data_IF_806118589285
#
_entry.id   IF_806118589285
#
_cell.length_a   1.000
_cell.length_b   1.000
_cell.length_c   1.000
_cell.angle_alpha   90.00
_cell.angle_beta   90.00
_cell.angle_gamma   90.00
#
_symmetry.space_group_name_H-M   'P 1'
#
loop_
_entity.id
_entity.type
_entity.pdbx_description
1 polymer ?
#
# COMPACT_ATOMS: atom_id res chain seq x y z
N UNK A 1 -27.03 15.44 -27.85
CA UNK A 1 -26.37 16.73 -27.15
C UNK A 1 -26.69 16.48 -26.08
N UNK A 2 -26.38 15.52 -25.07
CA UNK A 2 -26.14 15.21 -23.39
C UNK A 2 -25.00 16.20 -22.89
N UNK A 3 -24.90 17.53 -22.13
CA UNK A 3 -23.61 17.93 -21.65
C UNK A 3 -23.34 17.24 -20.31
N UNK A 4 -22.65 16.40 -19.82
CA UNK A 4 -22.14 16.21 -18.12
C UNK A 4 -21.85 17.19 -17.73
N UNK A 5 -22.20 17.24 -16.26
CA UNK A 5 -21.84 18.65 -15.46
C UNK A 5 -21.12 17.78 -14.51
N UNK A 6 -19.83 18.24 -14.90
CA UNK A 6 -18.99 17.93 -13.82
C UNK A 6 -19.26 18.99 -12.54
N UNK A 7 -19.35 18.29 -11.61
CA UNK A 7 -19.68 19.06 -9.98
C UNK A 7 -18.46 18.65 -9.67
N UNK A 8 -17.45 19.57 -9.68
CA UNK A 8 -16.37 19.72 -8.86
C UNK A 8 -17.15 20.27 -7.48
N UNK A 9 -16.35 19.06 -6.75
CA UNK A 9 -16.92 19.38 -5.58
C UNK A 9 -15.94 19.62 -4.74
N UNK A 10 -15.82 21.47 -4.42
CA UNK A 10 -14.95 21.93 -3.36
C UNK A 10 -15.71 21.48 -1.97
N UNK A 11 -14.63 20.75 -1.66
CA UNK A 11 -14.95 19.89 -0.35
C UNK A 11 -14.36 21.35 0.39
N UNK A 12 -15.53 21.61 2.00
CA UNK A 12 -15.49 22.43 2.79
C UNK A 12 -13.83 21.86 4.10
N UNK A 13 -13.59 23.38 4.48
CA UNK A 13 -12.10 22.89 4.76
C UNK A 13 -12.01 22.20 6.54
N UNK A 14 -12.42 21.23 6.53
CA UNK A 14 -12.30 20.44 7.30
C UNK A 14 -10.50 19.91 7.56
N UNK A 15 -9.95 19.80 9.10
CA UNK A 15 -8.99 19.31 8.98
C UNK A 15 -8.10 18.22 8.33
N UNK A 16 -7.45 18.71 7.71
CA UNK A 16 -6.90 17.70 6.47
C UNK A 16 -6.58 16.04 7.96
N UNK A 17 -6.77 15.35 7.51
CA UNK A 17 -5.88 13.89 7.69
C UNK A 17 -4.47 14.09 8.32
N UNK A 18 -3.93 14.09 6.97
CA UNK A 18 -2.53 14.27 6.38
C UNK A 18 -2.31 15.52 5.74
N UNK A 19 -1.28 16.06 5.99
CA UNK A 19 -0.71 17.30 4.96
C UNK A 19 0.54 17.23 4.54
N UNK A 20 0.48 17.12 2.61
CA UNK A 20 1.58 17.06 1.97
C UNK A 20 2.20 15.73 1.89
N UNK A 21 1.03 14.97 1.99
CA UNK A 21 1.97 13.57 2.27
C UNK A 21 1.06 12.62 0.94
N UNK A 22 1.59 11.98 0.29
CA UNK A 22 0.80 10.97 -0.76
C UNK A 22 0.86 9.55 0.68
N UNK A 23 -0.12 9.23 0.76
CA UNK A 23 0.05 7.94 1.74
C UNK A 23 -1.29 6.84 0.87
N UNK A 24 -1.29 6.83 0.30
CA UNK A 24 -1.96 5.67 -0.49
C UNK A 24 -1.09 5.45 -1.92
N UNK A 25 -0.15 4.73 -1.51
CA UNK A 25 1.01 4.43 -2.53
C UNK A 25 1.43 3.10 -2.18
N UNK A 26 1.99 2.01 -3.29
CA UNK A 26 2.44 0.68 -2.95
C UNK A 26 3.95 1.55 -2.68
N UNK A 27 4.96 1.06 -2.02
CA UNK A 27 6.25 1.13 -2.38
C UNK A 27 6.82 0.60 -3.49
N UNK A 28 7.11 1.45 -4.31
CA UNK A 28 8.13 1.41 -5.19
C UNK A 28 9.38 2.13 -5.16
N UNK A 29 10.52 1.34 -5.31
CA UNK A 29 12.27 1.82 -5.59
C UNK A 29 12.16 1.44 -6.58
N UNK A 30 13.32 2.66 -7.52
CA UNK A 30 13.72 2.54 -8.80
C UNK A 30 14.62 1.85 -8.49
N UNK A 31 15.02 1.23 -9.57
CA UNK A 31 16.44 0.51 -9.31
C UNK A 31 17.13 1.49 -10.73
N UNK A 32 18.52 1.57 -10.77
CA UNK A 32 19.37 2.12 -12.16
C UNK A 32 19.48 1.37 -13.17
N UNK A 33 19.47 -0.14 -12.94
CA UNK A 33 19.37 -1.09 -14.10
C UNK A 33 18.88 -2.35 -13.62
N UNK A 34 18.80 -3.17 -14.38
CA UNK A 34 17.92 -4.85 -14.43
C UNK A 34 19.05 -5.30 -13.41
N UNK A 35 20.17 -4.62 -13.50
CA UNK A 35 21.19 -6.40 -12.70
C UNK A 35 21.12 -5.29 -10.73
N UNK A 36 20.58 -4.17 -10.81
CA UNK A 36 20.74 -4.09 -9.48
C UNK A 36 19.36 -3.97 -8.98
N UNK A 37 18.28 -3.99 -9.77
CA UNK A 37 17.06 -4.27 -9.69
C UNK A 37 16.89 -5.65 -9.04
N UNK A 38 17.23 -6.54 -9.68
CA UNK A 38 17.43 -8.67 -9.62
C UNK A 38 18.26 -8.32 -8.16
N UNK A 39 19.51 -7.75 -7.95
CA UNK A 39 19.83 -7.86 -6.68
C UNK A 39 18.96 -8.06 -5.33
N UNK A 40 17.69 -7.07 -5.55
CA UNK A 40 17.01 -6.65 -4.38
C UNK A 40 17.57 -6.08 -3.32
N UNK A 41 18.82 -5.31 -2.94
CA UNK A 41 19.85 -4.49 -2.20
C UNK A 41 19.06 -3.28 -1.78
N UNK A 42 18.50 -3.17 -0.98
CA UNK A 42 17.83 -1.85 -0.04
C UNK A 42 19.01 -0.78 0.30
N UNK A 43 19.94 -1.30 1.07
CA UNK A 43 21.38 -0.63 1.54
C UNK A 43 22.11 -0.04 0.54
N UNK A 44 21.81 -0.22 -0.88
CA UNK A 44 23.29 0.57 -1.51
C UNK A 44 22.37 1.27 -2.97
N UNK A 45 21.34 1.53 -2.89
CA UNK A 45 20.81 1.92 -3.97
C UNK A 45 21.25 3.94 -4.55
N UNK A 46 21.63 3.73 -5.83
CA UNK A 46 21.52 4.65 -6.36
C UNK A 46 20.22 6.12 -5.93
N UNK A 47 19.00 5.46 -5.65
CA UNK A 47 17.94 6.03 -5.79
C UNK A 47 17.21 5.87 -4.26
N UNK A 48 18.23 5.56 -3.42
CA UNK A 48 17.21 5.67 -2.11
C UNK A 48 18.52 5.75 -1.08
N UNK A 49 18.42 6.45 0.20
CA UNK A 49 19.25 6.36 0.64
C UNK A 49 18.72 6.37 2.16
N UNK A 50 18.64 5.46 2.88
CA UNK A 50 17.87 5.35 4.32
C UNK A 50 18.47 6.22 5.30
N UNK A 51 17.54 6.72 5.83
CA UNK A 51 18.56 7.72 7.33
C UNK A 51 17.82 7.10 8.70
N UNK A 52 19.64 6.36 9.40
CA UNK A 52 19.63 5.25 10.17
C UNK A 52 20.35 6.23 11.51
N UNK A 53 21.07 7.52 11.70
CA UNK A 53 21.35 8.12 12.48
C UNK A 53 20.73 9.17 13.16
N UNK A 54 20.19 9.07 13.69
CA UNK A 54 19.57 10.52 14.94
C UNK A 54 20.37 10.75 15.81
N UNK A 55 19.74 12.33 16.13
CA UNK A 55 20.22 13.00 16.94
C UNK A 55 18.47 13.35 17.92
N UNK A 56 18.57 13.15 18.91
CA UNK A 56 17.54 13.34 19.79
C UNK A 56 17.38 14.74 20.90
N UNK A 57 17.34 15.70 20.34
CA UNK A 57 17.37 16.97 21.58
C UNK A 57 16.63 17.18 21.98
N UNK A 58 15.10 17.05 21.86
CA UNK A 58 14.09 16.33 22.57
C UNK A 58 13.68 15.63 22.66
N UNK A 59 12.82 14.37 23.43
CA UNK A 59 11.85 13.51 23.45
C UNK A 59 11.28 13.38 22.20
N UNK A 60 10.41 14.53 21.86
CA UNK A 60 9.55 14.36 20.68
C UNK A 60 10.45 14.83 19.32
N UNK A 61 11.57 15.57 18.99
CA UNK A 61 11.95 15.50 18.15
C UNK A 61 13.53 15.13 17.43
N UNK A 62 13.35 14.55 16.69
CA UNK A 62 14.61 13.72 15.59
C UNK A 62 14.89 14.45 14.68
N UNK A 63 16.53 14.51 14.65
CA UNK A 63 16.80 15.22 13.80
C UNK A 63 17.90 14.82 12.43
N UNK A 64 18.25 14.82 11.63
CA UNK A 64 19.23 14.14 10.83
C UNK A 64 19.60 14.56 9.62
N UNK A 65 20.79 14.07 8.70
CA UNK A 65 21.07 14.60 7.60
C UNK A 65 20.75 13.67 6.69
N UNK A 66 20.70 14.23 5.47
CA UNK A 66 20.47 13.32 4.09
C UNK A 66 21.86 14.01 3.15
N UNK A 67 22.17 13.38 2.07
CA UNK A 67 22.65 13.94 1.03
C UNK A 67 22.01 13.90 -0.05
N UNK A 68 21.71 14.98 -1.02
CA UNK A 68 21.21 15.43 -2.78
C UNK A 68 22.10 14.84 -3.30
N UNK A 69 22.55 13.87 -4.22
CA UNK A 69 23.47 14.07 -5.05
C UNK A 69 23.27 14.53 -6.30
N UNK A 70 24.43 15.13 -6.64
CA UNK A 70 23.72 16.00 -8.46
C UNK A 70 23.07 15.21 -9.55
N UNK A 71 23.02 13.64 -9.31
CA UNK A 71 22.31 12.86 -10.16
C UNK A 71 20.75 12.72 -10.01
N UNK A 72 20.31 13.74 -8.56
CA UNK A 72 18.97 13.67 -8.38
C UNK A 72 18.43 15.27 -9.38
N UNK A 73 18.93 15.89 -9.47
CA UNK A 73 18.52 17.44 -9.86
C UNK A 73 17.61 17.53 -10.99
N UNK A 74 17.50 16.47 -12.10
CA UNK A 74 16.28 16.35 -12.91
C UNK A 74 14.80 15.51 -12.33
N UNK A 75 14.98 15.13 -11.11
CA UNK A 75 14.40 14.02 -10.32
C UNK A 75 12.88 14.72 -9.01
N UNK A 76 12.08 13.58 -9.37
CA UNK A 76 11.55 13.77 -7.64
C UNK A 76 12.17 13.16 -6.37
N UNK A 77 11.99 14.11 -5.69
CA UNK A 77 12.83 13.68 -3.76
C UNK A 77 11.95 13.32 -3.42
N UNK A 78 11.47 12.25 -2.45
CA UNK A 78 10.59 12.20 -1.67
C UNK A 78 11.26 11.73 -0.03
N UNK A 79 10.18 12.28 0.74
CA UNK A 79 11.00 11.42 2.21
C UNK A 79 9.73 10.34 2.43
N UNK A 80 10.04 9.30 2.80
CA UNK A 80 9.09 8.22 3.13
C UNK A 80 9.50 7.71 4.58
N UNK A 81 8.58 7.96 4.90
CA UNK A 81 8.31 7.75 6.57
C UNK A 81 7.67 6.01 6.89
N UNK A 82 7.94 5.07 7.46
CA UNK A 82 7.60 3.87 7.77
C UNK A 82 7.52 3.85 9.20
N UNK A 83 6.33 2.94 10.03
CA UNK A 83 6.24 2.39 11.44
C UNK A 83 6.84 3.74 12.48
N UNK A 84 6.24 4.80 12.25
CA UNK A 84 6.23 5.77 13.19
C UNK A 84 5.82 5.72 14.01
N UNK A 85 4.25 4.79 13.96
CA UNK A 85 3.20 4.23 15.46
C UNK A 85 2.65 5.78 16.37
N UNK A 86 2.79 6.56 16.07
CA UNK A 86 2.06 7.97 16.29
C UNK A 86 2.41 9.32 15.38
N UNK A 87 1.02 10.10 15.27
CA UNK A 87 1.37 11.40 14.33
C UNK A 87 2.50 12.13 14.68
N UNK A 88 2.69 12.95 13.70
CA UNK A 88 4.06 13.62 13.23
C UNK A 88 3.89 14.58 11.78
N UNK A 89 4.93 15.35 11.94
CA UNK A 89 5.34 16.86 11.55
C UNK A 89 6.46 16.29 10.74
N UNK A 90 6.95 17.04 9.29
CA UNK A 90 7.82 16.51 8.66
C UNK A 90 8.85 17.91 8.08
N UNK A 91 9.90 17.80 8.52
CA UNK A 91 10.59 19.23 8.35
C UNK A 91 12.12 19.13 7.22
N UNK A 92 12.17 19.77 6.30
CA UNK A 92 13.25 19.70 5.44
C UNK A 92 13.82 21.27 5.74
N UNK A 93 14.72 21.34 5.94
CA UNK A 93 15.88 22.54 6.01
C UNK A 93 14.81 24.04 6.75
N UNK A 94 14.27 23.60 8.35
CA UNK A 94 13.46 23.74 8.77
C UNK A 94 12.03 24.52 7.99
N UNK A 95 12.08 24.26 7.40
CA UNK A 95 10.93 24.13 5.88
C UNK A 95 9.93 22.94 6.53
N UNK A 96 8.16 23.23 6.99
CA UNK A 96 6.99 21.98 6.85
C UNK A 96 7.42 21.93 5.49
N UNK A 97 7.53 20.10 5.63
CA UNK A 97 6.91 19.55 4.45
C UNK A 97 5.84 18.89 4.07
N UNK A 98 5.18 18.67 5.47
CA UNK A 98 3.52 17.91 5.66
C UNK A 98 3.64 17.32 6.75
N UNK A 99 2.47 16.93 7.12
CA UNK A 99 2.49 15.57 8.50
C UNK A 99 1.30 14.57 8.03
N UNK A 100 1.69 13.87 9.06
CA UNK A 100 1.04 12.33 8.92
C UNK A 100 0.24 12.30 10.59
N UNK A 101 -0.86 11.86 10.33
CA UNK A 101 -2.13 11.39 11.98
C UNK A 101 -1.98 9.99 11.91
N UNK A 102 -1.37 9.04 10.54
CA UNK A 102 -1.84 7.54 10.48
C UNK A 102 0.16 7.48 10.78
N UNK A 103 -0.03 7.43 11.79
CA UNK A 103 1.53 6.62 12.37
C UNK A 103 1.48 4.68 11.99
N UNK A 104 0.97 4.31 11.76
CA UNK A 104 0.61 2.88 11.53
C UNK A 104 1.06 2.18 9.88
N UNK A 105 1.10 3.67 8.93
CA UNK A 105 1.15 3.40 7.58
C UNK A 105 1.64 4.28 6.77
N UNK A 106 2.27 3.89 5.63
CA UNK A 106 4.15 4.71 5.47
C UNK A 106 3.09 5.30 4.78
N UNK A 107 4.24 6.71 4.85
CA UNK A 107 3.67 8.07 3.78
C UNK A 107 5.24 8.64 3.74
N UNK A 108 4.40 9.47 2.24
CA UNK A 108 5.65 9.69 1.07
C UNK A 108 5.11 11.11 1.12
N UNK A 109 6.48 12.42 1.45
CA UNK A 109 5.83 13.77 1.33
C UNK A 109 7.03 13.99 0.13
N UNK A 110 6.51 14.59 -0.61
CA UNK A 110 7.19 15.50 -1.69
C UNK A 110 8.18 16.23 -1.30
N UNK A 111 9.32 16.16 -1.21
CA UNK A 111 10.38 17.52 -0.54
C UNK A 111 11.27 17.82 -1.48
N UNK A 112 10.46 17.51 -3.07
CA UNK A 112 12.15 18.17 -3.98
C UNK A 112 12.23 19.53 -4.28
N UNK A 113 11.27 20.69 -3.72
CA UNK A 113 11.69 21.93 -4.06
C UNK A 113 12.03 22.49 -2.28
N UNK A 114 12.03 21.84 -1.54
CA UNK A 114 12.38 21.70 -0.03
C UNK A 114 14.36 21.35 -0.29
N UNK A 115 14.56 20.74 -1.17
CA UNK A 115 15.86 19.96 -0.82
C UNK A 115 16.74 21.15 -1.35
N UNK A 116 17.73 21.11 -1.02
CA UNK A 116 19.65 21.78 -1.97
C UNK A 116 20.22 20.94 -2.40
N UNK A 117 20.75 21.47 -3.30
CA UNK A 117 22.25 20.29 -3.67
C UNK A 117 22.89 20.43 -2.38
N UNK A 118 23.72 18.98 -1.87
CA UNK A 118 24.45 18.30 -1.16
C UNK A 118 23.73 18.67 -0.20
N UNK A 119 23.70 18.81 1.43
CA UNK A 119 23.24 18.32 2.54
C UNK A 119 22.50 19.17 3.13
N UNK A 120 21.25 18.35 3.38
CA UNK A 120 19.83 18.32 4.06
C UNK A 120 19.47 18.10 4.89
N UNK A 121 18.92 18.86 6.09
CA UNK A 121 18.39 18.87 7.41
C UNK A 121 17.27 18.38 7.26
N UNK A 122 16.69 17.42 7.98
CA UNK A 122 15.32 16.47 8.60
C UNK A 122 15.29 16.50 9.74
N UNK A 123 13.80 17.75 10.10
CA UNK A 123 13.54 17.00 11.86
C UNK A 123 12.03 16.53 11.82
N UNK A 124 11.97 15.58 11.98
CA UNK A 124 10.01 14.64 12.29
C UNK A 124 9.95 15.14 13.96
N UNK A 125 8.73 15.85 14.33
CA UNK A 125 8.18 16.49 15.29
C UNK A 125 7.56 15.29 15.60
N UNK A 126 7.39 14.41 16.46
CA UNK A 126 6.11 13.09 17.07
C UNK A 126 5.29 14.63 17.74
N UNK A 127 3.92 14.00 17.35
CA UNK A 127 2.60 14.80 17.73
C UNK A 127 2.00 13.90 18.83
N UNK A 128 1.40 14.39 20.08
CA UNK A 128 0.80 14.03 20.71
C UNK A 128 -0.49 13.11 20.44
N UNK A 129 -0.73 11.73 20.79
CA UNK A 129 -1.49 10.60 20.07
C UNK A 129 -3.01 10.87 20.71
N UNK A 130 -3.48 12.26 21.49
CA UNK A 130 -4.43 11.89 22.45
C UNK A 130 -5.57 12.44 21.60
N UNK A 131 -5.74 12.87 20.62
CA UNK A 131 -6.52 12.96 19.57
C UNK A 131 -6.93 11.27 18.77
N UNK A 132 -5.77 11.09 18.56
CA UNK A 132 -5.86 9.80 17.48
C UNK A 132 -6.07 8.60 18.13
N UNK A 133 -6.25 8.42 19.65
CA UNK A 133 -6.37 7.39 20.86
C UNK A 133 -7.64 6.92 21.02
N UNK A 134 -8.47 8.24 20.37
CA UNK A 134 -10.15 7.89 19.91
C UNK A 134 -10.80 7.12 19.22
N UNK A 135 -9.61 6.17 18.07
CA UNK A 135 -9.79 5.44 17.13
C UNK A 135 -8.29 4.67 17.15
N UNK A 136 -7.38 4.51 18.05
CA UNK A 136 -6.38 3.41 17.92
C UNK A 136 -6.80 2.77 19.42
N UNK A 137 -7.51 2.39 19.99
CA UNK A 137 -7.82 1.52 21.14
C UNK A 137 -7.41 -0.43 20.76
N UNK A 138 -6.13 -0.52 20.79
CA UNK A 138 -5.46 -1.68 20.39
C UNK A 138 -4.15 -1.15 20.63
N UNK A 139 -3.26 -2.08 21.34
CA UNK A 139 -1.85 -2.25 21.24
C UNK A 139 -1.13 -1.25 19.73
N UNK A 140 0.08 -0.96 20.52
CA UNK A 140 1.14 -0.19 19.90
C UNK A 140 2.17 -1.37 19.81
N UNK A 141 2.65 -1.42 18.36
CA UNK A 141 4.01 -2.82 18.25
C UNK A 141 5.32 -1.71 18.86
N UNK A 142 6.03 -1.52 19.35
CA UNK A 142 7.55 -0.85 19.41
C UNK A 142 7.80 -0.07 18.44
N UNK A 143 8.38 0.86 18.88
CA UNK A 143 8.62 1.90 17.39
C UNK A 143 9.73 2.00 16.67
N UNK A 144 9.86 1.55 15.75
CA UNK A 144 10.55 1.05 14.94
C UNK A 144 10.84 1.82 13.67
N UNK A 145 11.17 3.41 13.92
CA UNK A 145 10.67 4.37 12.45
C UNK A 145 11.98 4.14 11.83
N UNK A 146 10.95 4.09 10.49
CA UNK A 146 12.07 3.85 9.37
C UNK A 146 11.95 5.24 8.29
N UNK A 147 12.97 5.41 7.85
CA UNK A 147 13.12 7.06 7.19
C UNK A 147 14.10 6.30 5.94
N UNK A 148 13.76 6.84 4.33
CA UNK A 148 14.20 6.79 3.70
C UNK A 148 14.02 7.85 2.39
N UNK A 149 14.94 8.75 1.78
CA UNK A 149 14.94 9.57 0.94
C UNK A 149 15.05 8.61 -0.26
N UNK A 150 14.00 8.98 -1.09
CA UNK A 150 13.80 8.34 -2.39
C UNK A 150 13.35 9.32 -3.74
N UNK A 151 14.39 8.82 -4.61
CA UNK A 151 14.52 9.35 -5.74
C UNK A 151 13.87 8.80 -6.88
N UNK A 152 12.92 9.69 -7.38
CA UNK A 152 12.11 9.12 -8.80
C UNK A 152 12.24 10.01 -9.58
N UNK A 153 12.01 9.07 -10.93
CA UNK A 153 11.72 10.27 -12.33
C UNK A 153 10.94 11.36 -12.00
N UNK A 154 10.72 12.24 -12.93
CA UNK A 154 9.56 12.66 -13.02
C UNK A 154 8.28 12.25 -13.85
N UNK A 155 8.65 11.21 -15.01
CA UNK A 155 7.97 10.37 -15.54
C UNK A 155 8.19 9.22 -14.94
N UNK A 156 7.40 8.11 -14.12
CA UNK A 156 7.38 7.48 -13.49
C UNK A 156 6.38 6.04 -13.26
N UNK A 157 6.51 5.03 -13.26
CA UNK A 157 5.93 4.07 -12.55
C UNK A 157 5.60 4.35 -10.93
N UNK A 158 3.96 4.73 -10.78
CA UNK A 158 3.15 5.41 -9.86
C UNK A 158 2.49 4.02 -8.83
N UNK A 159 1.83 2.84 -9.55
CA UNK A 159 1.31 1.96 -8.89
C UNK A 159 1.37 0.74 -9.69
N UNK A 160 1.51 -0.31 -9.10
CA UNK A 160 1.34 -1.74 -9.91
C UNK A 160 0.62 -3.05 -9.08
N UNK A 161 -0.63 -3.51 -9.79
CA UNK A 161 -1.31 -4.50 -9.74
C UNK A 161 -1.21 -5.68 -10.46
N UNK A 162 -1.26 -7.08 -10.15
CA UNK A 162 -1.44 -7.81 -10.83
C UNK A 162 -2.39 -8.82 -10.43
N UNK A 163 -3.56 -9.96 -11.48
CA UNK A 163 -4.19 -10.82 -10.73
C UNK A 163 -4.14 -11.86 -11.73
N UNK A 164 -4.90 -12.88 -11.57
CA UNK A 164 -5.18 -14.22 -12.48
C UNK A 164 -6.31 -14.49 -12.52
N UNK A 165 -6.89 -14.86 -13.88
CA UNK A 165 -8.28 -15.82 -14.19
C UNK A 165 -8.17 -17.08 -14.56
N UNK A 166 -8.10 -17.81 -13.83
CA UNK A 166 -8.29 -19.35 -14.34
C UNK A 166 -9.62 -19.64 -15.35
N UNK A 167 -8.65 -19.90 -16.46
CA UNK A 167 -9.82 -20.33 -17.98
C UNK A 167 -10.39 -21.29 -17.67
N UNK A 168 -11.08 -21.97 -18.77
CA UNK A 168 -11.91 -23.43 -18.70
C UNK A 168 -10.78 -23.96 -19.29
N UNK A 169 -10.41 -25.32 -19.08
CA UNK A 169 -9.21 -26.45 -19.60
C UNK A 169 -7.16 -25.76 -18.78
N UNK A 170 -7.43 -25.66 -17.89
CA UNK A 170 -6.80 -25.21 -17.18
C UNK A 170 -5.48 -23.76 -17.58
N UNK A 171 -5.78 -23.47 -18.42
CA UNK A 171 -5.24 -21.92 -19.02
C UNK A 171 -6.11 -20.88 -18.60
N UNK A 172 -4.68 -20.06 -17.53
CA UNK A 172 -4.84 -18.73 -16.27
C UNK A 172 -3.98 -18.00 -17.54
N UNK A 173 -5.23 -16.66 -17.09
CA UNK A 173 -4.70 -15.15 -17.91
C UNK A 173 -4.23 -14.40 -16.54
N UNK A 174 -2.81 -14.07 -17.04
CA UNK A 174 -2.14 -13.22 -15.92
C UNK A 174 -2.82 -11.61 -16.82
N UNK A 175 -2.99 -10.80 -15.39
CA UNK A 175 -3.48 -9.49 -16.12
C UNK A 175 -2.43 -8.54 -15.19
N UNK A 176 -2.11 -7.28 -15.46
CA UNK A 176 -1.17 -6.57 -15.18
C UNK A 176 -1.49 -5.05 -15.71
N UNK A 177 -1.77 -4.04 -14.38
CA UNK A 177 -1.97 -3.32 -14.52
C UNK A 177 -0.71 -2.05 -13.98
N UNK A 178 -0.38 -1.07 -14.56
CA UNK A 178 0.81 -0.27 -14.26
C UNK A 178 0.57 1.28 -14.53
N UNK A 179 -0.09 1.90 -13.32
CA UNK A 179 -0.04 3.47 -13.11
C UNK A 179 1.22 4.50 -13.82
N UNK A 180 0.85 4.50 -14.55
CA UNK A 180 1.88 5.70 -15.01
C UNK A 180 1.76 7.60 -14.51
N UNK A 181 2.60 7.64 -14.38
CA UNK A 181 2.42 9.56 -14.06
C UNK A 181 3.64 10.33 -14.82
N UNK A 182 2.99 11.37 -14.97
CA UNK A 182 3.76 12.40 -15.68
C UNK A 182 3.89 13.78 -14.86
N UNK A 183 4.90 14.27 -14.09
CA UNK A 183 4.90 14.74 -13.12
C UNK A 183 5.64 16.43 -13.75
N UNK A 184 5.71 16.18 -15.41
CA UNK A 184 5.94 17.39 -15.89
C UNK A 184 4.99 18.34 -16.21
N UNK A 185 5.25 20.00 -16.91
CA UNK A 185 4.66 20.55 -17.37
C UNK A 185 4.27 20.33 -18.89
N UNK A 186 5.01 19.58 -19.45
CA UNK A 186 5.09 18.95 -20.99
C UNK A 186 4.06 17.46 -21.23
N UNK A 187 3.56 17.49 -22.29
CA UNK A 187 2.97 15.82 -22.54
C UNK A 187 4.09 14.61 -22.94
N UNK A 188 4.64 13.56 -22.15
CA UNK A 188 5.71 13.20 -22.26
C UNK A 188 5.12 11.77 -23.19
N UNK A 189 5.96 10.76 -23.73
CA UNK A 189 5.65 9.33 -23.70
C UNK A 189 6.71 8.53 -23.48
N UNK A 190 5.91 7.50 -22.40
CA UNK A 190 6.82 6.87 -21.70
C UNK A 190 6.96 5.25 -22.56
N UNK A 191 8.40 4.36 -22.86
CA UNK A 191 8.02 3.26 -23.45
C UNK A 191 8.37 2.26 -22.26
N UNK A 192 7.22 1.55 -21.24
CA UNK A 192 6.97 0.52 -20.52
C UNK A 192 7.89 -0.94 -21.54
N UNK A 193 8.71 -1.27 -21.41
CA UNK A 193 8.97 -2.99 -21.27
C UNK A 193 8.74 -3.98 -20.26
N UNK A 194 8.55 -4.95 -20.52
CA UNK A 194 7.95 -5.85 -19.35
C UNK A 194 8.01 -7.24 -19.78
N UNK A 195 8.60 -8.04 -18.84
CA UNK A 195 9.11 -9.50 -19.08
C UNK A 195 8.47 -10.08 -17.96
N UNK A 196 7.98 -11.63 -18.10
CA UNK A 196 7.41 -12.27 -17.24
C UNK A 196 8.60 -13.81 -16.89
N UNK A 197 9.11 -13.96 -16.09
CA UNK A 197 10.09 -15.06 -15.53
C UNK A 197 9.57 -16.03 -14.39
N UNK A 198 9.39 -17.22 -14.91
CA UNK A 198 9.34 -18.71 -14.15
C UNK A 198 10.91 -18.99 -13.82
N UNK A 199 11.24 -18.78 -12.30
CA UNK A 199 12.68 -19.50 -12.07
C UNK A 199 13.87 -18.81 -12.54
N UNK A 200 13.60 -17.80 -12.65
CA UNK A 200 14.62 -17.07 -13.65
C UNK A 200 15.11 -17.26 -15.07
N UNK A 201 14.48 -18.15 -15.61
CA UNK A 201 15.00 -18.71 -16.78
C UNK A 201 14.28 -19.08 -17.56
N UNK A 202 13.02 -19.20 -17.50
CA UNK A 202 12.16 -19.67 -18.34
C UNK A 202 11.02 -18.27 -18.53
N UNK A 203 11.08 -17.98 -19.87
CA UNK A 203 10.64 -16.14 -20.04
C UNK A 203 9.09 -17.12 -20.70
N UNK A 204 8.11 -16.51 -19.55
CA UNK A 204 6.45 -16.77 -19.55
C UNK A 204 5.66 -15.59 -20.92
N UNK A 205 6.20 -14.43 -21.07
CA UNK A 205 5.77 -13.82 -21.97
C UNK A 205 6.14 -12.10 -21.72
N UNK A 206 6.30 -11.47 -22.51
CA UNK A 206 7.01 -9.94 -22.36
C UNK A 206 6.62 -9.22 -23.80
N UNK A 207 7.21 -8.05 -23.60
CA UNK A 207 6.62 -6.74 -24.38
C UNK A 207 6.99 -5.69 -24.29
N UNK A 208 6.77 -4.54 -24.75
CA UNK A 208 6.13 -3.00 -24.83
C UNK A 208 5.29 -2.35 -25.01
N UNK A 209 4.87 -1.22 -24.52
CA UNK A 209 3.82 -0.21 -24.75
C UNK A 209 4.28 0.93 -24.61
N UNK A 210 4.13 2.16 -25.50
CA UNK A 210 4.18 3.06 -25.22
C UNK A 210 2.67 3.86 -25.02
N UNK A 211 3.05 4.70 -23.37
CA UNK A 211 1.83 5.64 -23.02
C UNK A 211 2.01 6.78 -23.30
N UNK A 212 1.05 7.24 -23.09
CA UNK A 212 0.71 8.76 -23.76
C UNK A 212 0.39 9.75 -22.03
N UNK A 213 1.15 10.48 -21.74
CA UNK A 213 0.87 11.01 -20.97
C UNK A 213 0.68 12.55 -21.19
N UNK A 214 -0.38 13.04 -20.68
CA UNK A 214 -0.57 14.46 -20.34
C UNK A 214 0.26 14.99 -19.48
N UNK A 215 0.37 16.73 -19.14
CA UNK A 215 1.41 17.08 -18.55
C UNK A 215 0.36 17.31 -17.05
N UNK A 216 1.18 16.70 -16.22
CA UNK A 216 0.49 16.44 -15.04
C UNK A 216 -0.43 15.19 -14.75
N UNK A 217 -0.52 14.35 -15.90
CA UNK A 217 -1.44 13.03 -15.91
C UNK A 217 -0.79 12.44 -15.88
N UNK A 218 -1.63 11.27 -15.00
CA UNK A 218 -2.05 9.81 -14.99
C UNK A 218 -2.46 8.98 -16.16
N UNK A 219 -1.98 7.70 -16.45
CA UNK A 219 -2.41 7.04 -17.15
C UNK A 219 -2.17 5.63 -17.01
N UNK A 220 -2.70 4.49 -16.86
CA UNK A 220 -3.18 3.16 -17.09
C UNK A 220 -2.86 2.12 -18.16
N UNK A 221 -1.17 1.62 -18.36
CA UNK A 221 -1.23 0.60 -18.83
C UNK A 221 -1.61 -0.76 -18.29
N UNK A 222 -2.48 -1.68 -19.43
CA UNK A 222 -2.68 -3.10 -19.27
C UNK A 222 -2.41 -3.80 -19.80
N UNK A 223 -1.86 -5.30 -19.37
CA UNK A 223 -1.50 -6.11 -20.34
C UNK A 223 -1.18 -7.51 -19.88
N UNK A 224 -0.97 -8.30 -20.57
CA UNK A 224 -1.56 -9.95 -19.80
C UNK A 224 -1.22 -11.16 -21.21
N UNK A 225 -0.64 -12.54 -20.08
CA UNK A 225 0.20 -13.23 -20.90
C UNK A 225 -0.74 -14.55 -20.34
N UNK A 226 -1.33 -15.86 -21.27
CA UNK A 226 -1.78 -16.99 -20.89
C UNK A 226 -0.48 -17.45 -20.16
N UNK A 227 -0.44 -18.07 -18.98
CA UNK A 227 0.19 -18.97 -18.37
C UNK A 227 -0.17 -20.25 -18.03
N UNK A 228 0.73 -21.41 -17.63
CA UNK A 228 0.30 -22.45 -17.26
C UNK A 228 0.03 -22.21 -15.57
N UNK A 229 -1.19 -22.99 -15.80
CA UNK A 229 -2.26 -23.50 -14.30
C UNK A 229 -0.94 -23.54 -13.21
N UNK A 230 -0.33 -24.21 -13.34
CA UNK A 230 1.09 -24.76 -12.33
C UNK A 230 2.00 -23.62 -11.74
N UNK A 231 1.96 -22.22 -12.66
CA UNK A 231 2.89 -21.33 -12.01
C UNK A 231 1.10 -20.09 -10.85
N UNK A 232 0.01 -20.41 -10.84
CA UNK A 232 -0.67 -20.27 -9.95
C UNK A 232 -0.95 -20.53 -8.76
N UNK A 233 -0.49 -19.89 -8.23
CA UNK A 233 -0.44 -19.88 -6.12
C UNK A 233 -1.58 -20.98 -5.46
N UNK A 234 -1.40 -22.07 -5.32
CA UNK A 234 -1.89 -22.98 -4.83
C UNK A 234 -2.08 -23.19 -3.34
N UNK A 235 -2.01 -21.95 -2.40
CA UNK A 235 -1.77 -22.44 -1.13
C UNK A 235 -0.63 -22.57 -0.08
N UNK A 236 0.50 -22.86 -1.39
CA UNK A 236 1.63 -23.84 -0.63
C UNK A 236 2.27 -23.41 -1.59
N UNK A 237 3.78 -23.28 -1.04
CA UNK A 237 5.28 -22.11 -1.65
C UNK A 237 4.73 -22.15 -3.34
N UNK A 238 4.74 -20.77 -3.05
CA UNK A 238 4.71 -19.95 -4.57
C UNK A 238 5.78 -20.02 -5.84
N UNK A 239 5.43 -20.56 -6.72
CA UNK A 239 6.63 -20.60 -7.98
C UNK A 239 7.25 -18.83 -7.68
N UNK A 240 8.34 -19.02 -8.11
CA UNK A 240 9.26 -17.97 -8.44
C UNK A 240 9.19 -17.27 -10.03
N UNK A 241 7.87 -16.54 -9.70
CA UNK A 241 7.44 -15.95 -10.94
C UNK A 241 7.72 -14.67 -10.57
N UNK A 242 8.49 -13.82 -11.78
CA UNK A 242 9.08 -12.55 -11.56
C UNK A 242 8.75 -11.43 -12.87
N UNK A 243 8.29 -10.42 -12.27
CA UNK A 243 8.02 -9.54 -13.15
C UNK A 243 9.40 -8.34 -13.35
N UNK A 244 9.85 -8.20 -14.47
CA UNK A 244 10.39 -7.00 -15.06
C UNK A 244 10.05 -6.23 -15.64
N UNK A 245 10.10 -4.54 -14.61
CA UNK A 245 9.60 -3.72 -15.86
C UNK A 245 10.80 -2.67 -16.18
N UNK A 246 10.84 -2.15 -16.74
CA UNK A 246 11.30 -1.24 -17.25
C UNK A 246 11.43 0.25 -18.11
N UNK A 247 11.57 1.48 -17.77
CA UNK A 247 10.61 2.65 -18.22
C UNK A 247 11.62 3.17 -18.94
N UNK A 248 11.73 3.36 -19.86
CA UNK A 248 11.90 4.61 -21.61
C UNK A 248 11.14 5.50 -21.50
N UNK A 249 12.07 7.26 -20.81
CA UNK A 249 11.63 8.46 -21.99
C UNK A 249 12.39 8.90 -22.39
N UNK A 250 11.82 9.22 -23.51
CA UNK A 250 13.13 10.20 -24.54
C UNK A 250 14.38 9.46 -24.68
N UNK A 251 13.67 8.56 -25.23
CA UNK A 251 15.16 7.14 -25.51
C UNK A 251 15.43 6.96 -24.20
N UNK A 252 15.65 7.46 -22.81
CA UNK A 252 16.69 7.10 -21.68
C UNK A 252 15.84 6.12 -20.98
N UNK A 253 16.36 4.93 -20.16
CA UNK A 253 15.96 4.08 -19.33
C UNK A 253 16.33 5.29 -18.42
N UNK A 254 14.96 5.10 -17.23
CA UNK A 254 15.12 6.22 -16.01
C UNK A 254 14.17 5.47 -14.69
N UNK A 255 14.15 4.54 -15.23
CA UNK A 255 14.04 3.30 -13.75
C UNK A 255 13.58 1.67 -14.28
N UNK A 256 13.95 0.70 -13.29
CA UNK A 256 13.55 -0.57 -13.42
C UNK A 256 13.09 -1.35 -12.23
N UNK A 257 12.30 -2.14 -12.62
CA UNK A 257 11.77 -2.66 -11.01
C UNK A 257 11.81 -4.26 -11.56
N UNK A 258 12.45 -4.96 -10.47
CA UNK A 258 11.96 -6.53 -10.29
C UNK A 258 11.11 -6.65 -9.63
N UNK A 259 9.66 -7.46 -9.46
CA UNK A 259 8.77 -8.01 -8.57
C UNK A 259 8.81 -9.33 -8.42
N UNK A 260 8.98 -9.86 -7.18
CA UNK A 260 8.46 -10.99 -6.97
C UNK A 260 6.44 -11.23 -7.56
N UNK A 261 6.15 -11.72 -8.28
CA UNK A 261 4.40 -11.79 -8.79
C UNK A 261 4.10 -13.33 -8.05
N UNK A 262 3.31 -13.13 -7.49
CA UNK A 262 2.24 -14.60 -7.13
C UNK A 262 0.80 -14.49 -7.82
N UNK A 263 0.61 -15.38 -8.87
CA UNK A 263 -0.84 -15.29 -9.38
C UNK A 263 -1.89 -16.15 -9.19
N UNK A 264 -3.20 -15.20 -8.51
CA UNK A 264 -4.36 -16.06 -8.23
C UNK A 264 -5.56 -15.84 -8.54
N UNK A 265 -6.25 -16.65 -8.84
CA UNK A 265 -7.19 -16.14 -9.23
C UNK A 265 -8.13 -16.39 -7.79
N UNK A 266 -8.55 -15.44 -7.51
CA UNK A 266 -9.47 -15.15 -6.16
C UNK A 266 -11.03 -14.39 -6.29
N UNK A 267 -12.12 -14.94 -5.90
CA UNK A 267 -13.23 -14.44 -6.32
C UNK A 267 -13.66 -14.39 -4.44
N UNK A 268 -15.20 -13.78 -4.23
CA UNK A 268 -15.95 -13.93 -3.12
C UNK A 268 -17.36 -13.88 -3.40
N UNK A 269 -18.19 -14.73 -3.35
CA UNK A 269 -19.32 -15.35 -4.08
C UNK A 269 -20.48 -15.80 -2.69
N UNK A 270 -21.41 -15.04 -2.54
CA UNK A 270 -22.60 -15.37 -1.49
C UNK A 270 -22.12 -16.39 -0.99
N UNK A 271 -21.13 -15.51 0.22
CA UNK A 271 -20.52 -15.94 1.15
C UNK A 271 -19.56 -16.92 1.59
N UNK A 272 -19.07 -17.37 0.09
CA UNK A 272 -18.08 -18.00 -0.35
C UNK A 272 -16.81 -17.60 -0.87
N UNK A 273 -15.67 -18.43 -0.78
CA UNK A 273 -14.39 -17.87 -1.15
C UNK A 273 -14.12 -18.78 -2.44
N UNK A 274 -13.73 -18.44 -3.63
CA UNK A 274 -12.91 -19.43 -4.56
C UNK A 274 -11.91 -18.82 -4.81
N UNK A 275 -11.01 -19.75 -5.01
CA UNK A 275 -9.45 -19.60 -4.90
C UNK A 275 -8.74 -20.31 -6.01
N UNK A 276 -8.94 -20.20 -7.40
CA UNK A 276 -8.76 -20.95 -8.59
C UNK A 276 -9.74 -21.77 -9.27
N UNK A 277 -10.59 -21.12 -9.17
CA UNK A 277 -12.16 -21.86 -9.20
C UNK A 277 -12.17 -22.86 -8.26
N UNK A 278 -11.43 -23.00 -6.79
CA UNK A 278 -12.09 -24.07 -6.62
C UNK A 278 -12.85 -23.70 -4.90
N UNK A 279 -13.85 -24.24 -4.13
CA UNK A 279 -14.45 -23.14 -3.30
C UNK A 279 -14.20 -23.54 -1.74
N UNK A 280 -13.64 -22.22 -1.18
CA UNK A 280 -12.77 -22.69 -0.14
C UNK A 280 -13.52 -21.98 1.18
N UNK A 281 -13.91 -22.57 2.24
CA UNK A 281 -14.40 -22.66 3.39
C UNK A 281 -13.32 -21.49 4.38
N UNK A 282 -13.24 -20.16 4.46
CA UNK A 282 -12.23 -19.82 5.05
C UNK A 282 -12.56 -19.32 6.48
N UNK A 283 -12.55 -19.82 7.82
CA UNK A 283 -12.60 -19.17 8.87
C UNK A 283 -11.09 -18.70 9.77
N UNK A 284 -11.28 -17.43 9.85
CA UNK A 284 -10.45 -16.34 10.42
C UNK A 284 -9.95 -16.67 12.00
N UNK A 285 -9.19 -17.27 12.40
CA UNK A 285 -8.20 -17.26 13.32
C UNK A 285 -7.43 -15.59 14.02
N UNK A 286 -8.39 -15.23 14.68
CA UNK A 286 -7.54 -13.67 15.03
C UNK A 286 -6.59 -13.70 16.04
N UNK A 287 -5.40 -13.03 15.31
CA UNK A 287 -3.63 -12.59 16.08
C UNK A 287 -3.51 -11.49 16.16
N UNK A 288 -2.88 -10.49 17.12
CA UNK A 288 -2.72 -9.74 16.99
C UNK A 288 -1.51 -8.65 15.86
N UNK A 289 -1.47 -7.84 15.24
CA UNK A 289 -0.92 -7.25 14.58
C UNK A 289 0.64 -7.16 14.49
N UNK A 290 0.99 -7.54 15.68
CA UNK A 290 2.50 -7.19 16.02
C UNK A 290 2.99 -8.47 16.73
N UNK A 291 2.34 -9.79 16.32
CA UNK A 291 2.31 -11.32 16.39
C UNK A 291 4.33 -11.53 15.14
N UNK A 292 5.00 -11.41 15.67
CA UNK A 292 6.25 -12.00 14.90
C UNK A 292 6.10 -13.58 14.05
N UNK A 293 7.16 -13.56 13.06
CA UNK A 293 7.16 -15.11 12.06
C UNK A 293 6.83 -16.26 12.74
N UNK A 294 7.79 -16.57 14.46
CA UNK A 294 7.42 -17.48 14.70
C UNK A 294 6.10 -17.80 15.83
N UNK A 295 5.38 -16.63 15.86
CA UNK A 295 4.09 -16.55 16.52
C UNK A 295 3.17 -17.48 15.29
N UNK A 296 3.43 -16.59 14.16
CA UNK A 296 2.21 -17.66 13.02
C UNK A 296 2.85 -18.93 12.94
N UNK A 297 4.42 -19.21 12.79
CA UNK A 297 4.51 -20.65 12.53
C UNK A 297 3.96 -21.39 13.91
N UNK A 298 4.12 -21.01 14.75
CA UNK A 298 3.38 -21.98 16.08
C UNK A 298 2.05 -22.01 16.03
N UNK A 299 1.19 -20.65 15.22
CA UNK A 299 -0.26 -21.37 14.70
C UNK A 299 -0.28 -21.91 13.74
N UNK A 300 0.70 -22.16 12.62
CA UNK A 300 0.46 -22.85 11.30
C UNK A 300 0.30 -24.54 12.09
N UNK A 301 2.08 -24.50 12.87
CA UNK A 301 2.18 -26.10 13.47
C UNK A 301 0.91 -26.76 14.28
N UNK A 302 -0.26 -25.56 15.19
CA UNK A 302 -1.47 -25.95 15.42
C UNK A 302 -2.71 -26.05 14.55
N UNK A 303 -2.97 -25.82 13.39
CA UNK A 303 -3.22 -26.68 12.19
C UNK A 303 -4.08 -25.10 11.64
N UNK A 304 -3.53 -24.16 12.06
CA UNK A 304 -4.54 -23.02 11.54
C UNK A 304 -3.70 -22.38 10.16
N UNK A 305 -4.62 -22.19 9.04
CA UNK A 305 -4.44 -21.58 7.40
C UNK A 305 -5.35 -20.51 7.39
N UNK A 306 -5.88 -19.49 8.09
CA UNK A 306 -6.34 -18.30 8.21
C UNK A 306 -6.30 -18.12 9.20
N UNK A 307 -5.89 -16.57 9.08
CA UNK A 307 -5.78 -15.41 10.15
C UNK A 307 -6.29 -14.78 9.51
N UNK A 308 -6.95 -13.45 10.82
CA UNK A 308 -7.58 -12.02 10.91
C UNK A 308 -6.32 -11.77 11.89
N UNK A 309 -5.43 -10.61 11.19
CA UNK A 309 -4.94 -9.71 11.94
C UNK A 309 -6.17 -8.49 12.42
N UNK A 310 -6.08 -8.49 13.54
CA UNK A 310 -7.14 -6.90 14.81
C UNK A 310 -6.06 -5.93 14.05
N UNK A 311 -7.14 -5.24 14.26
CA UNK A 311 -6.19 -3.26 13.92
C UNK A 311 -4.63 -3.37 14.21
N UNK A 312 -4.13 -2.75 13.76
CA UNK A 312 -2.71 -2.05 13.37
C UNK A 312 -1.97 -2.12 12.69
N UNK A 313 -0.42 -2.19 12.52
CA UNK A 313 0.23 -2.85 11.62
C UNK A 313 1.15 -4.12 11.81
N UNK A 314 0.73 -4.71 10.38
CA UNK A 314 1.80 -5.99 10.48
C UNK A 314 2.48 -6.03 9.58
N UNK A 315 3.51 -6.41 9.94
CA UNK A 315 4.76 -6.00 9.24
C UNK A 315 5.21 -7.28 8.04
N UNK A 316 5.61 -6.64 7.37
CA UNK A 316 6.12 -6.89 5.32
C UNK A 316 6.85 -8.10 6.10
N UNK A 317 7.45 -9.00 7.02
CA UNK A 317 8.01 -9.85 7.14
C UNK A 317 6.79 -10.51 7.06
N UNK A 318 6.15 -10.61 8.58
CA UNK A 318 5.22 -11.68 8.32
C UNK A 318 4.44 -12.38 7.32
N UNK A 319 3.93 -10.84 6.71
CA UNK A 319 3.20 -11.01 5.63
C UNK A 319 3.63 -11.88 4.48
N UNK A 320 4.89 -11.57 4.03
CA UNK A 320 5.89 -12.12 3.25
C UNK A 320 6.01 -13.69 3.25
N UNK A 321 5.93 -14.07 5.04
CA UNK A 321 5.81 -15.40 5.23
C UNK A 321 4.78 -16.07 5.43
N UNK A 322 3.38 -15.52 5.33
CA UNK A 322 2.40 -15.42 5.02
C UNK A 322 2.02 -16.01 3.81
N UNK A 323 2.70 -15.61 2.33
CA UNK A 323 2.78 -15.21 1.55
C UNK A 323 3.62 -17.09 1.28
N UNK A 324 4.38 -17.76 1.86
CA UNK A 324 4.92 -18.19 1.51
C UNK A 324 5.32 -19.73 1.57
N UNK A 325 3.64 -19.48 2.89
CA UNK A 325 3.13 -20.59 3.65
C UNK A 325 2.16 -20.83 3.28
N UNK A 326 1.61 -19.87 2.72
CA UNK A 326 0.24 -20.52 2.32
C UNK A 326 -0.91 -20.30 2.82
N UNK A 327 -0.81 -18.86 4.14
CA UNK A 327 -1.72 -19.10 4.92
C UNK A 327 -2.51 -17.70 4.50
N UNK A 328 -3.95 -18.11 5.11
CA UNK A 328 -5.21 -16.61 3.88
C UNK A 328 -4.85 -15.59 4.95
N UNK A 329 -5.16 -14.38 4.41
CA UNK A 329 -4.78 -13.55 6.03
C UNK A 329 -5.99 -12.52 5.38
N UNK A 330 -6.79 -11.91 6.43
CA UNK A 330 -7.37 -10.91 6.73
C UNK A 330 -6.83 -9.57 7.49
N UNK A 331 -7.11 -8.54 6.66
CA UNK A 331 -6.31 -7.46 7.62
C UNK A 331 -7.02 -6.23 7.93
N UNK A 332 -6.86 -5.98 8.96
CA UNK A 332 -7.93 -4.67 9.60
C UNK A 332 -7.54 -3.50 9.57
N UNK A 333 -7.56 -2.78 9.24
CA UNK A 333 -7.60 -0.94 9.17
C UNK A 333 -6.88 -0.68 10.63
N UNK A 334 -5.91 0.00 10.89
CA UNK A 334 -6.04 0.25 11.88
C UNK A 334 -6.89 1.29 13.17
N UNK A 335 -7.88 0.22 12.68
CA UNK A 335 -9.16 1.48 13.53
C UNK A 335 -9.55 0.63 14.16
N UNK A 336 -9.58 1.29 15.68
CA UNK A 336 -10.22 0.67 17.11
C UNK A 336 -11.27 1.53 17.68
N UNK A 337 -12.55 2.20 17.94
CA UNK A 337 -12.74 3.21 18.44
C UNK A 337 -13.99 2.46 19.85
N UNK A 338 -13.87 1.61 20.39
CA UNK A 338 -14.11 1.00 21.37
C UNK A 338 -14.25 2.27 22.30
N UNK A 339 -13.23 2.44 23.17
CA UNK A 339 -12.83 3.33 24.11
C UNK A 339 -13.83 4.27 23.66
N UNK A 340 -14.50 5.29 22.59
CA UNK A 340 -15.23 5.75 22.44
C UNK A 340 -16.62 6.11 22.50
N UNK A 341 -17.05 4.41 23.23
CA UNK A 341 -18.35 4.11 23.40
C UNK A 341 -18.90 3.81 22.08
N UNK A 342 -20.15 3.38 22.43
CA UNK A 342 -21.20 2.64 21.10
C UNK A 342 -22.10 3.78 20.20
N UNK A 343 -21.90 5.02 20.87
CA UNK A 343 -22.97 5.74 20.38
C UNK A 343 -23.39 5.68 18.96
N UNK A 344 -24.32 5.41 17.92
CA UNK A 344 -24.08 5.83 16.73
C UNK A 344 -25.11 7.13 16.58
N UNK A 345 -25.10 8.19 16.98
CA UNK A 345 -25.78 9.52 16.89
C UNK A 345 -24.13 10.26 16.12
N UNK A 346 -24.31 10.97 15.46
CA UNK A 346 -23.98 12.15 15.03
C UNK A 346 -23.21 12.75 16.21
N UNK A 347 -22.06 13.23 16.09
CA UNK A 347 -20.58 13.63 17.27
C UNK A 347 -20.56 12.34 18.54
N UNK A 348 -20.95 11.36 17.93
CA UNK A 348 -20.78 10.17 19.39
C UNK A 348 -19.90 9.72 19.41
N UNK A 349 -19.43 8.25 18.76
CA UNK A 349 -18.18 7.48 18.45
C UNK A 349 -18.15 8.22 17.37
N UNK A 350 -16.70 8.47 17.09
CA UNK A 350 -15.78 8.41 16.02
C UNK A 350 -16.23 7.97 14.57
N UNK A 351 -16.62 6.22 14.52
CA UNK A 351 -17.57 5.96 13.26
C UNK A 351 -18.56 7.26 12.94
N UNK A 352 -19.31 8.25 13.61
CA UNK A 352 -20.47 8.60 13.39
C UNK A 352 -19.70 10.04 13.98
N UNK A 353 -18.65 10.55 13.45
CA UNK A 353 -18.29 11.80 13.90
C UNK A 353 -17.83 12.24 12.34
N UNK A 354 -18.31 13.35 11.45
CA UNK A 354 -18.21 14.09 10.44
C UNK A 354 -16.42 14.26 10.59
N UNK A 355 -16.03 15.04 11.20
CA UNK A 355 -14.76 15.56 11.89
C UNK A 355 -13.56 13.97 11.55
N UNK A 356 -13.73 12.93 11.78
CA UNK A 356 -12.88 11.51 11.50
C UNK A 356 -13.45 11.02 10.13
N UNK A 357 -14.20 11.28 9.25
CA UNK A 357 -14.64 10.44 8.04
C UNK A 357 -12.72 10.48 6.96
N UNK A 358 -12.55 11.19 7.06
CA UNK A 358 -11.17 11.45 5.97
C UNK A 358 -9.95 10.48 6.82
N UNK A 359 -10.25 10.68 7.98
CA UNK A 359 -9.26 9.65 8.58
C UNK A 359 -9.51 8.47 8.75
N UNK A 360 -10.81 7.82 9.08
CA UNK A 360 -11.22 6.29 8.22
C UNK A 360 -11.01 5.73 7.25
N UNK A 361 -11.23 6.70 6.01
CA UNK A 361 -11.37 6.68 4.75
C UNK A 361 -10.03 6.11 3.95
N UNK A 362 -9.11 7.05 4.85
CA UNK A 362 -7.49 7.17 4.66
C UNK A 362 -6.87 6.23 5.25
N UNK A 363 -7.00 5.67 6.44
CA UNK A 363 -6.61 4.26 6.92
C UNK A 363 -7.04 2.91 6.14
N UNK A 364 -8.06 2.84 5.79
CA UNK A 364 -8.24 2.05 4.78
C UNK A 364 -8.08 1.62 3.99
N UNK A 365 -7.97 2.72 3.37
CA UNK A 365 -7.43 2.77 1.75
C UNK A 365 -5.43 2.82 1.75
N UNK A 366 -4.89 3.19 2.71
CA UNK A 366 -3.45 2.95 3.26
C UNK A 366 -3.39 1.75 3.34
N UNK A 367 -4.18 0.86 3.79
CA UNK A 367 -3.93 -0.51 4.22
C UNK A 367 -3.88 -1.68 2.98
N UNK A 368 -5.16 -1.15 1.95
CA UNK A 368 -4.86 -1.55 0.92
C UNK A 368 -3.59 -1.26 -0.23
N UNK A 369 -3.64 -0.20 -0.32
CA UNK A 369 -2.30 0.13 -1.10
C UNK A 369 -1.18 -0.45 -0.83
N UNK A 370 -0.93 -0.57 0.27
CA UNK A 370 0.67 -0.90 1.24
C UNK A 370 0.87 -2.46 0.82
N UNK A 371 -1.08 -3.31 0.62
CA UNK A 371 -0.56 -4.39 1.45
C UNK A 371 -1.26 -5.55 -0.03
N UNK A 372 -1.64 -4.91 -0.95
CA UNK A 372 -2.46 -5.46 -2.24
C UNK A 372 -1.64 -6.29 -3.21
N UNK A 373 -0.26 -6.35 -2.81
CA UNK A 373 0.85 -7.33 -3.76
C UNK A 373 0.68 -8.50 -3.11
N UNK A 374 0.35 -8.34 -1.34
CA UNK A 374 0.52 -10.14 -0.98
C UNK A 374 -0.80 -10.83 -1.09
N UNK A 375 -0.25 -12.05 -1.77
CA UNK A 375 -1.05 -13.03 -2.47
C UNK A 375 -1.76 -13.79 -0.76
N UNK A 376 -1.58 -14.02 -0.21
CA UNK A 376 -1.98 -14.74 0.95
C UNK A 376 -3.29 -13.60 1.97
N UNK A 377 -2.71 -12.54 1.37
CA UNK A 377 -4.19 -11.21 1.68
C UNK A 377 -6.02 -11.64 0.84
N UNK A 378 -5.90 -11.87 1.55
CA UNK A 378 -7.87 -12.38 0.72
C UNK A 378 -8.93 -11.49 1.09
N UNK A 379 -8.47 -10.85 2.14
CA UNK A 379 -9.98 -10.03 2.40
C UNK A 379 -9.58 -8.91 3.75
N UNK A 380 -10.14 -7.84 3.46
CA UNK A 380 -9.89 -6.40 3.85
C UNK A 380 -11.10 -6.34 4.96
N UNK A 381 -10.66 -6.22 6.40
CA UNK A 381 -11.45 -5.58 7.38
C UNK A 381 -11.98 -4.22 7.74
N UNK A 382 -13.00 -3.35 8.12
CA UNK A 382 -12.83 -1.48 8.03
C UNK A 382 -12.35 -1.24 9.13
N UNK A 383 -12.34 -2.02 10.31
CA UNK A 383 -12.22 -1.97 11.70
C UNK A 383 -12.21 -3.13 12.73
N UNK A 384 -12.06 -3.01 13.82
CA UNK A 384 -12.08 -3.85 14.61
C UNK A 384 -13.92 -2.96 15.61
N UNK A 385 -13.73 -3.53 16.78
CA UNK A 385 -15.21 -2.43 17.72
C UNK A 385 -15.14 -0.98 17.26
N UNK A 386 -15.92 -0.36 16.52
CA UNK A 386 -16.36 1.01 15.66
C UNK A 386 -17.40 1.34 15.82
N UNK A 387 -18.46 1.12 16.64
CA UNK A 387 -20.17 1.27 16.71
C UNK A 387 -20.58 1.19 15.19
N UNK A 388 -20.07 0.57 14.33
CA UNK A 388 -20.83 1.27 13.18
C UNK A 388 -21.77 2.07 12.72
N UNK A 389 -20.21 3.24 12.23
CA UNK A 389 -20.83 4.41 12.31
C UNK A 389 -20.79 4.56 10.46
N UNK A 390 -21.28 6.08 9.91
CA UNK A 390 -21.23 6.27 8.81
C UNK A 390 -19.87 6.15 7.97
N UNK A 391 -19.30 7.04 9.00
CA UNK A 391 -17.53 6.62 8.24
C UNK A 391 -17.16 5.29 7.82
N UNK A 392 -17.47 4.49 8.25
CA UNK A 392 -17.28 2.88 8.26
C UNK A 392 -17.74 2.55 6.65
N UNK A 393 -18.98 2.95 6.37
CA UNK A 393 -19.60 2.87 5.46
C UNK A 393 -18.89 3.60 3.88
N UNK A 394 -18.40 4.40 4.39
CA UNK A 394 -17.74 5.75 3.33
C UNK A 394 -16.19 4.66 3.48
N UNK A 395 -15.72 4.51 4.06
CA UNK A 395 -14.45 3.39 3.68
C UNK A 395 -14.75 2.62 3.07
N UNK A 396 -15.71 1.37 3.30
CA UNK A 396 -16.32 0.89 2.21
C UNK A 396 -16.59 0.55 0.91
N UNK A 397 -17.31 2.32 0.49
CA UNK A 397 -17.11 2.72 -0.62
C UNK A 397 -16.10 3.44 -1.80
N UNK A 398 -15.42 3.86 -0.72
CA UNK A 398 -14.18 4.29 -1.11
C UNK A 398 -13.23 2.87 -1.70
N UNK A 399 -12.87 1.94 -0.78
CA UNK A 399 -12.24 0.65 -0.58
C UNK A 399 -12.91 -0.07 -1.49
N UNK A 400 -14.22 -0.17 -2.15
CA UNK A 400 -14.73 -1.05 -3.60
C UNK A 400 -14.54 -0.09 -4.52
N UNK A 401 -14.37 1.20 -4.49
CA UNK A 401 -14.00 1.96 -5.63
C UNK A 401 -12.68 1.49 -6.10
N UNK A 402 -11.93 1.02 -5.54
CA UNK A 402 -10.41 0.87 -5.84
C UNK A 402 -9.99 -0.88 -5.90
N UNK A 403 -10.39 -1.58 -4.86
CA UNK A 403 -10.13 -2.65 -4.98
C UNK A 403 -10.35 -3.93 -5.89
N UNK A 404 -9.34 -4.85 -6.09
CA UNK A 404 -9.96 -5.67 -6.94
C UNK A 404 -11.13 -7.07 -6.29
N UNK A 405 -10.74 -8.34 -6.70
CA UNK A 405 -12.00 -9.27 -6.45
C UNK A 405 -12.87 -9.57 -5.14
N UNK A 406 -11.42 -8.89 -4.48
CA UNK A 406 -11.17 -9.43 -2.25
C UNK A 406 -12.50 -8.76 -1.50
N UNK A 407 -13.41 -9.48 -0.79
CA UNK A 407 -14.40 -8.93 0.07
C UNK A 407 -13.60 -7.68 1.01
N UNK A 408 -14.53 -6.98 1.56
CA UNK A 408 -14.43 -6.13 2.16
C UNK A 408 -15.24 -6.44 3.44
N UNK A 409 -14.70 -6.60 4.90
CA UNK A 409 -15.41 -7.23 5.96
C UNK A 409 -15.85 -5.98 6.94
N UNK A 410 -16.70 -6.17 7.97
CA UNK A 410 -16.80 -5.25 9.28
C UNK A 410 -17.88 -6.43 10.17
N UNK A 411 -16.50 -7.36 10.75
CA UNK A 411 -17.64 -8.21 12.09
C UNK A 411 -18.78 -7.49 12.57
N UNK A 412 -17.99 -6.64 13.55
CA UNK A 412 -19.02 -5.99 14.32
C UNK A 412 -20.03 -5.21 13.91
N UNK A 413 -20.26 -5.06 12.31
CA UNK A 413 -21.45 -4.57 11.79
C UNK A 413 -22.72 -5.26 11.84
N UNK A 414 -22.66 -6.65 12.56
CA UNK A 414 -24.12 -7.30 11.99
C UNK A 414 -24.88 -7.25 11.10
N UNK A 415 -23.89 -8.20 9.86
CA UNK A 415 -25.04 -7.57 8.52
C UNK A 415 -25.45 -6.28 7.71
N UNK A 416 -24.60 -5.53 8.27
CA UNK A 416 -25.03 -3.79 7.72
C UNK A 416 -25.01 -4.30 6.65
N UNK A 417 -24.89 -2.97 5.56
CA UNK A 417 -24.74 -2.80 4.24
C UNK A 417 -23.14 -2.48 4.10
N UNK A 418 -22.08 -1.91 4.66
CA UNK A 418 -20.71 -1.70 5.09
C UNK A 418 -20.00 -2.92 4.90
N UNK A 419 -20.60 -4.31 4.50
CA UNK A 419 -20.01 -5.72 4.32
C UNK A 419 -20.39 -6.40 3.23
N UNK A 420 -19.18 -7.26 3.04
CA UNK A 420 -19.53 -8.58 1.96
C UNK A 420 -20.18 -9.36 2.51
N UNK A 421 -19.86 -9.45 3.54
CA UNK A 421 -20.15 -10.57 4.88
C UNK A 421 -21.63 -10.33 4.89
N UNK A 422 -23.20 -11.75 4.54
CA UNK A 422 -24.22 -11.71 4.42
C UNK A 422 -24.36 -13.48 5.08
N UNK A 423 -23.47 -13.81 5.91
CA UNK A 423 -24.15 -14.86 6.81
C UNK A 423 -24.90 -14.32 7.85
#
# INVERSE_FOLDING_TARGET
>A
MLGGLFVMFTSPLYAQSSVGCDAHRTRLIPYPSASTAAAHGLERQRYMQPITEWERPENTVLRAKYTFPFSWLERQVYLRVEDAYQPYEVYINGKFAGSSRNGFAASEFNITKLSREDLNDVEIRLLSADEVNKIECFERGANTLKVFVVSQPRVRVRDIAWSAEVGKQGVVNSNFEVVMHNATVGDKVSTIYYELYLNDTIRLGGGHRDVALGRYGVDTMRFGFPVPDSVVWQGSKPYNVRLLLKNRVEGRDVEFYDFPVSLVDLRYEKGMFYINNKACDIDFTPMSPSSTVDDVAKAIKRGVRSIRFTAGSVSEEVLNYCDAEGIFVALTAPINSSSSGSSRKRGGNPSNDPGWREEYVARTLQLYYTTKRHTSVVAYVLADDSANGISLYESYLALKSVIDSRPVFYFDGSREWNSDHLK
#
